data_IF_434453539427
#
_entry.id   IF_434453539427
#
_cell.length_a   1.000
_cell.length_b   1.000
_cell.length_c   1.000
_cell.angle_alpha   90.00
_cell.angle_beta   90.00
_cell.angle_gamma   90.00
#
_symmetry.space_group_name_H-M   'P 1'
#
loop_
_entity.id
_entity.type
_entity.pdbx_description
1 polymer ?
#
# COMPACT_ATOMS: atom_id res chain seq x y z
N UNK A 1 48.33 -20.67 68.93
CA UNK A 1 47.33 -20.90 68.32
C UNK A 1 46.20 -20.62 69.01
N UNK A 2 45.47 -18.66 68.82
CA UNK A 2 44.63 -18.45 69.75
C UNK A 2 43.17 -18.63 69.05
N UNK A 3 42.09 -19.10 69.62
CA UNK A 3 40.85 -19.52 68.82
C UNK A 3 40.33 -17.99 69.60
N UNK A 4 39.37 -17.63 68.48
CA UNK A 4 38.64 -16.56 67.54
C UNK A 4 37.13 -16.74 68.62
N UNK A 5 37.01 -16.01 69.90
CA UNK A 5 35.72 -16.39 70.65
C UNK A 5 34.09 -15.57 69.72
N UNK A 6 33.45 -15.74 68.82
CA UNK A 6 32.08 -15.15 68.61
C UNK A 6 31.25 -15.34 69.16
N UNK A 7 30.70 -14.49 69.77
CA UNK A 7 29.44 -13.66 70.42
C UNK A 7 28.11 -13.95 69.75
N UNK A 8 27.07 -14.98 69.55
CA UNK A 8 26.24 -14.84 68.87
C UNK A 8 25.22 -15.18 69.42
N UNK A 9 24.21 -13.82 70.09
CA UNK A 9 23.08 -14.07 70.96
C UNK A 9 23.29 -14.63 72.43
N UNK A 10 25.04 -13.87 72.95
CA UNK A 10 24.53 -13.55 73.90
C UNK A 10 25.38 -15.37 74.58
N UNK A 11 25.55 -16.14 73.71
CA UNK A 11 26.14 -17.39 74.33
C UNK A 11 27.69 -17.61 73.71
N UNK A 12 28.94 -17.68 74.36
CA UNK A 12 30.03 -18.09 73.87
C UNK A 12 30.03 -19.51 72.98
N UNK A 13 30.00 -19.11 71.36
CA UNK A 13 30.24 -20.69 70.91
C UNK A 13 31.37 -20.77 70.74
N UNK A 14 32.48 -21.83 71.42
CA UNK A 14 33.58 -22.19 71.49
C UNK A 14 34.47 -22.65 70.13
N UNK A 15 35.18 -21.90 69.62
CA UNK A 15 36.06 -22.45 68.47
C UNK A 15 36.00 -22.39 67.27
N UNK A 16 35.86 -21.27 66.56
CA UNK A 16 35.81 -21.21 65.11
C UNK A 16 37.36 -21.20 64.73
N UNK A 17 38.06 -21.71 64.51
CA UNK A 17 39.52 -21.93 64.08
C UNK A 17 39.78 -21.18 62.59
N UNK A 18 40.39 -20.14 62.55
CA UNK A 18 40.60 -18.82 61.90
C UNK A 18 40.52 -19.60 60.05
N UNK A 19 41.16 -20.92 60.08
CA UNK A 19 40.99 -21.44 58.81
C UNK A 19 39.62 -21.97 58.44
N UNK A 20 38.72 -21.93 59.35
CA UNK A 20 36.96 -22.47 58.96
C UNK A 20 36.23 -21.42 58.74
N UNK A 21 36.70 -19.87 59.20
CA UNK A 21 36.28 -18.92 58.79
C UNK A 21 36.61 -18.62 57.17
N UNK A 22 37.85 -18.28 57.27
CA UNK A 22 38.57 -18.04 55.83
C UNK A 22 38.14 -19.22 54.83
N UNK A 23 37.80 -20.40 54.98
CA UNK A 23 37.10 -21.45 53.85
C UNK A 23 35.81 -20.96 53.88
N UNK A 24 34.58 -20.69 54.51
CA UNK A 24 33.82 -20.23 54.59
C UNK A 24 33.26 -18.92 53.88
N UNK A 25 34.34 -18.33 53.88
CA UNK A 25 34.29 -16.77 53.09
C UNK A 25 35.18 -17.27 52.00
N UNK A 26 35.93 -18.23 51.32
CA UNK A 26 36.41 -18.80 50.29
C UNK A 26 35.50 -19.43 49.67
N UNK A 27 34.14 -19.92 50.08
CA UNK A 27 33.01 -20.85 50.20
C UNK A 27 32.20 -20.07 49.38
N UNK A 28 31.79 -18.92 50.14
CA UNK A 28 30.82 -17.78 49.63
C UNK A 28 31.23 -16.96 48.50
N UNK A 29 32.94 -16.62 48.77
CA UNK A 29 32.93 -15.88 47.23
C UNK A 29 33.17 -16.91 46.27
N UNK A 30 33.35 -18.01 46.17
CA UNK A 30 33.20 -18.83 44.81
C UNK A 30 31.66 -18.52 44.40
N UNK A 31 30.89 -18.91 45.31
CA UNK A 31 29.26 -19.32 44.85
C UNK A 31 28.66 -17.70 44.62
N UNK A 32 28.96 -16.68 45.08
CA UNK A 32 28.89 -15.15 44.21
C UNK A 32 29.55 -14.96 43.49
N UNK A 33 30.46 -15.49 42.85
CA UNK A 33 31.23 -15.49 41.85
C UNK A 33 30.44 -16.31 40.48
N UNK A 34 30.38 -17.76 41.14
CA UNK A 34 29.56 -18.43 40.04
C UNK A 34 28.26 -17.76 39.60
N UNK A 35 27.41 -17.27 41.13
CA UNK A 35 25.97 -16.81 40.64
C UNK A 35 26.16 -15.50 39.57
N UNK A 36 27.44 -15.21 39.40
CA UNK A 36 27.32 -13.67 38.98
C UNK A 36 27.27 -14.25 37.44
N UNK A 37 28.75 -15.38 36.93
CA UNK A 37 28.80 -15.32 35.92
C UNK A 37 27.56 -16.17 35.19
N UNK A 38 26.47 -16.78 35.56
CA UNK A 38 25.14 -17.95 35.34
C UNK A 38 24.26 -16.66 35.00
N UNK A 39 24.04 -15.32 35.89
CA UNK A 39 23.33 -14.48 35.68
C UNK A 39 23.67 -13.81 34.16
N UNK A 40 25.15 -13.04 34.51
CA UNK A 40 25.50 -12.50 33.25
C UNK A 40 25.41 -13.23 31.90
N UNK A 41 25.72 -15.22 31.48
CA UNK A 41 25.35 -15.94 30.55
C UNK A 41 23.72 -15.61 30.16
N UNK A 42 23.18 -15.95 31.07
CA UNK A 42 21.53 -16.27 31.25
C UNK A 42 21.17 -14.46 30.45
N UNK A 43 21.80 -13.51 30.57
CA UNK A 43 21.14 -12.16 31.01
C UNK A 43 21.99 -11.96 29.09
N UNK A 44 22.70 -12.67 28.48
CA UNK A 44 23.49 -12.50 27.24
C UNK A 44 22.95 -13.54 26.55
N UNK A 45 22.26 -15.01 26.72
CA UNK A 45 21.14 -15.38 25.91
C UNK A 45 20.17 -14.77 25.64
N UNK A 46 19.37 -13.88 26.46
CA UNK A 46 18.40 -13.54 26.87
C UNK A 46 17.86 -12.04 26.07
N UNK A 47 19.40 -11.93 26.05
CA UNK A 47 19.01 -10.32 24.95
C UNK A 47 19.43 -10.73 23.38
N UNK A 48 20.52 -11.84 23.22
CA UNK A 48 20.36 -12.20 21.89
C UNK A 48 19.13 -12.72 21.40
N UNK A 49 18.18 -13.61 22.25
CA UNK A 49 17.01 -13.63 21.97
C UNK A 49 15.97 -12.87 21.49
N UNK A 50 16.08 -11.74 22.30
CA UNK A 50 15.03 -10.50 22.52
C UNK A 50 15.20 -9.91 20.91
N UNK A 51 16.77 -9.52 20.74
CA UNK A 51 17.16 -9.03 19.59
C UNK A 51 16.84 -9.83 18.06
N UNK A 52 16.86 -11.22 18.07
CA UNK A 52 16.17 -11.76 17.19
C UNK A 52 14.83 -11.61 16.70
N UNK A 53 13.95 -11.88 18.08
CA UNK A 53 12.74 -11.63 17.91
C UNK A 53 12.59 -9.88 17.75
N UNK A 54 13.26 -9.20 17.68
CA UNK A 54 12.84 -7.47 17.20
C UNK A 54 13.42 -7.51 15.82
N UNK A 55 14.32 -8.46 15.02
CA UNK A 55 14.83 -8.34 13.85
C UNK A 55 13.63 -8.73 12.68
N UNK A 56 13.06 -10.13 13.52
CA UNK A 56 12.10 -10.77 12.56
C UNK A 56 11.01 -9.91 12.85
N UNK A 57 10.35 -9.21 13.87
CA UNK A 57 9.30 -8.71 13.69
C UNK A 57 9.22 -7.22 13.09
N UNK A 58 10.46 -6.79 12.76
CA UNK A 58 10.97 -5.32 11.90
C UNK A 58 11.01 -6.21 10.35
N UNK A 59 11.64 -7.15 9.92
CA UNK A 59 11.70 -8.02 8.70
C UNK A 59 9.90 -8.24 8.39
N UNK A 60 9.49 -8.72 9.35
CA UNK A 60 7.97 -8.96 8.91
C UNK A 60 6.95 -7.82 8.76
N UNK A 61 7.02 -6.56 9.62
CA UNK A 61 6.68 -5.25 9.22
C UNK A 61 7.23 -4.66 7.94
N UNK A 62 8.42 -4.78 7.60
CA UNK A 62 8.42 -4.34 6.22
C UNK A 62 8.00 -5.09 5.11
N UNK A 63 7.87 -6.31 5.12
CA UNK A 63 7.56 -7.65 4.22
C UNK A 63 6.24 -6.84 3.86
N UNK A 64 5.20 -6.73 5.05
CA UNK A 64 3.49 -6.97 4.98
C UNK A 64 3.32 -5.70 4.35
N UNK A 65 4.05 -4.72 4.92
CA UNK A 65 4.23 -2.86 4.07
C UNK A 65 4.45 -2.96 3.06
N UNK A 66 5.24 -3.89 2.11
CA UNK A 66 6.17 -4.11 1.06
C UNK A 66 4.78 -4.99 0.13
N UNK A 67 4.01 -5.96 0.37
CA UNK A 67 2.87 -6.80 0.08
C UNK A 67 1.09 -5.86 0.28
N UNK A 68 1.27 -4.72 1.28
CA UNK A 68 -0.10 -3.99 1.02
C UNK A 68 0.35 -2.63 0.43
N UNK A 69 1.16 -2.14 -0.28
CA UNK A 69 2.06 -1.46 -1.41
C UNK A 69 2.02 -1.71 -2.50
N UNK A 70 1.93 -3.60 -2.86
CA UNK A 70 1.87 -3.94 -3.73
C UNK A 70 0.43 -4.33 -4.15
N UNK A 71 -0.56 -4.53 -3.57
CA UNK A 71 -2.13 -4.58 -3.39
C UNK A 71 -2.50 -3.61 -3.82
N UNK A 72 -2.33 -2.52 -3.34
CA UNK A 72 -2.67 -1.47 -3.56
C UNK A 72 -2.13 -0.62 -4.67
N UNK A 73 -1.05 -1.11 -5.74
CA UNK A 73 -0.76 -0.57 -6.98
C UNK A 73 -1.64 -1.86 -8.00
N UNK A 74 -1.63 -2.47 -7.39
CA UNK A 74 -2.58 -4.18 -8.09
C UNK A 74 -4.03 -3.49 -8.64
N UNK A 75 -4.67 -2.97 -7.67
CA UNK A 75 -6.00 -2.91 -7.33
C UNK A 75 -6.08 -1.56 -7.64
N UNK A 76 -5.10 -0.35 -7.89
CA UNK A 76 -5.12 0.93 -8.97
C UNK A 76 -5.10 0.98 -10.29
N UNK A 77 -4.38 -0.56 -10.63
CA UNK A 77 -4.27 -0.57 -12.09
C UNK A 77 -5.11 -1.29 -12.39
N UNK A 78 -6.17 -1.82 -11.93
CA UNK A 78 -7.19 -2.91 -12.30
C UNK A 78 -8.53 -1.75 -12.18
N UNK A 79 -8.31 -0.73 -11.20
CA UNK A 79 -9.43 0.39 -11.36
C UNK A 79 -9.01 1.14 -12.57
N UNK A 80 -7.89 1.64 -12.78
CA UNK A 80 -8.01 2.26 -14.52
C UNK A 80 -8.10 1.39 -15.64
N UNK A 81 -7.61 0.10 -15.53
CA UNK A 81 -8.55 -0.88 -16.76
C UNK A 81 -9.88 -0.80 -16.62
N UNK A 82 -10.84 -0.80 -16.12
CA UNK A 82 -12.29 -0.95 -15.68
C UNK A 82 -12.50 0.65 -15.83
N UNK A 83 -11.87 1.61 -15.95
CA UNK A 83 -11.98 3.12 -16.11
C UNK A 83 -12.02 3.45 -17.80
N UNK A 84 -10.48 2.51 -18.29
CA UNK A 84 -10.48 2.63 -19.57
C UNK A 84 -11.33 1.58 -20.73
N UNK A 85 -12.22 0.90 -19.99
CA UNK A 85 -12.74 -0.06 -20.56
C UNK A 85 -14.40 0.46 -20.54
N UNK A 86 -14.62 1.48 -19.39
CA UNK A 86 -15.72 2.02 -19.34
C UNK A 86 -15.86 3.25 -20.92
N UNK A 87 -14.64 3.97 -20.39
CA UNK A 87 -14.55 5.11 -21.85
C UNK A 87 -14.36 4.65 -23.42
N UNK A 88 -13.95 3.52 -23.49
CA UNK A 88 -13.99 2.51 -24.79
C UNK A 88 -15.70 2.23 -25.09
N UNK A 89 -16.46 2.02 -23.92
CA UNK A 89 -17.69 1.66 -24.47
C UNK A 89 -18.07 2.82 -24.73
N UNK A 90 -18.54 4.03 -24.10
CA UNK A 90 -19.34 5.04 -24.75
C UNK A 90 -18.04 5.53 -25.81
N UNK A 91 -17.10 5.72 -25.65
CA UNK A 91 -17.07 6.60 -27.11
C UNK A 91 -16.60 5.29 -27.96
N UNK A 92 -17.36 4.67 -28.24
CA UNK A 92 -17.89 3.33 -29.68
C UNK A 92 -19.33 3.95 -29.64
N UNK A 93 -19.85 4.05 -28.24
CA UNK A 93 -21.35 4.41 -28.69
C UNK A 93 -21.43 5.90 -29.41
N UNK A 94 -20.10 6.81 -28.89
CA UNK A 94 -20.63 8.09 -29.29
C UNK A 94 -20.21 8.20 -30.92
N UNK A 95 -19.09 7.52 -31.62
CA UNK A 95 -18.77 7.50 -32.81
C UNK A 95 -19.83 6.56 -33.56
N UNK A 96 -20.48 5.94 -33.15
CA UNK A 96 -21.85 5.79 -33.31
C UNK A 96 -22.59 6.48 -33.95
N UNK A 97 -23.14 7.13 -32.48
CA UNK A 97 -24.13 7.96 -33.00
C UNK A 97 -23.77 9.16 -33.97
N UNK A 98 -22.34 9.27 -33.87
CA UNK A 98 -22.30 10.48 -34.86
C UNK A 98 -21.92 10.26 -36.84
N UNK A 99 -21.43 9.15 -36.28
CA UNK A 99 -21.40 8.43 -38.22
C UNK A 99 -22.65 7.95 -38.41
N UNK A 100 -24.14 7.55 -37.47
CA UNK A 100 -25.44 7.70 -37.97
C UNK A 100 -25.65 9.16 -38.57
N UNK A 101 -25.81 10.20 -37.60
CA UNK A 101 -25.55 11.31 -37.98
C UNK A 101 -24.93 11.66 -39.02
N UNK A 102 -23.82 12.00 -39.50
CA UNK A 102 -23.08 12.25 -40.87
C UNK A 102 -24.01 11.25 -41.77
N UNK A 103 -24.89 10.16 -41.53
CA UNK A 103 -25.04 9.41 -42.93
C UNK A 103 -26.01 9.83 -43.27
N UNK A 104 -27.08 10.25 -42.49
CA UNK A 104 -28.53 11.38 -42.88
C UNK A 104 -28.08 12.50 -42.84
N UNK A 105 -26.85 12.89 -42.89
CA UNK A 105 -26.88 14.52 -43.31
C UNK A 105 -26.29 14.43 -44.61
N UNK A 106 -25.54 13.40 -45.32
CA UNK A 106 -25.42 12.33 -46.48
C UNK A 106 -26.36 12.41 -47.58
N UNK A 107 -27.28 11.51 -46.92
CA UNK A 107 -28.33 11.10 -47.64
C UNK A 107 -28.83 12.72 -47.90
N UNK A 108 -29.24 13.50 -46.68
CA UNK A 108 -29.70 14.22 -47.41
C UNK A 108 -29.69 15.13 -48.36
N UNK A 109 -27.92 15.28 -47.98
CA UNK A 109 -27.23 16.59 -49.33
C UNK A 109 -27.16 16.09 -50.40
N UNK A 110 -27.20 14.17 -50.71
CA UNK A 110 -27.81 13.48 -51.70
C UNK A 110 -28.92 13.98 -52.96
N UNK A 111 -30.34 13.78 -51.78
CA UNK A 111 -31.23 14.01 -52.11
C UNK A 111 -31.82 15.72 -52.43
N UNK A 112 -30.82 16.83 -52.25
CA UNK A 112 -31.15 18.17 -52.15
C UNK A 112 -30.68 18.40 -53.45
N UNK A 113 -29.13 17.53 -54.07
CA UNK A 113 -28.56 17.24 -55.45
C UNK A 113 -29.58 17.06 -56.08
N UNK A 114 -29.68 15.73 -56.27
CA UNK A 114 -30.66 15.26 -56.96
C UNK A 114 -31.81 15.58 -57.45
N UNK A 115 -32.04 16.76 -56.55
CA UNK A 115 -33.86 17.71 -57.06
C UNK A 115 -33.78 18.34 -58.14
N UNK A 116 -34.34 18.39 -58.72
CA UNK A 116 -34.41 18.86 -60.49
C UNK A 116 -34.96 20.40 -60.15
N UNK A 117 -34.11 21.65 -61.07
CA UNK A 117 -34.48 22.47 -61.06
C UNK A 117 -35.78 23.14 -60.68
N UNK A 118 -36.04 23.83 -59.98
CA UNK A 118 -37.27 24.72 -59.19
C UNK A 118 -37.64 25.91 -60.51
N UNK A 119 -36.98 26.23 -60.89
CA UNK A 119 -37.00 27.33 -61.91
C UNK A 119 -36.15 26.37 -63.58
N UNK A 120 -37.35 25.79 -64.26
CA UNK A 120 -36.82 25.47 -65.57
C UNK A 120 -35.73 27.18 -66.39
N UNK A 121 -34.96 26.95 -66.54
CA UNK A 121 -33.71 27.09 -67.49
C UNK A 121 -33.66 28.49 -66.63
N UNK A 122 -33.45 28.72 -65.35
CA UNK A 122 -32.77 29.82 -64.54
C UNK A 122 -31.94 29.24 -63.17
N UNK A 123 -30.68 28.54 -63.55
CA UNK A 123 -30.37 28.25 -62.25
C UNK A 123 -29.83 28.98 -61.17
N UNK A 124 -29.89 30.10 -61.68
CA UNK A 124 -29.20 30.95 -60.64
C UNK A 124 -30.29 31.12 -59.23
N UNK A 125 -31.37 31.62 -60.04
CA UNK A 125 -32.94 31.68 -59.19
C UNK A 125 -33.08 30.03 -58.50
N UNK A 126 -33.16 29.14 -59.39
CA UNK A 126 -33.04 27.79 -58.80
C UNK A 126 -32.01 27.45 -57.09
N UNK A 127 -30.74 28.33 -57.78
CA UNK A 127 -29.74 28.13 -56.47
C UNK A 127 -29.82 28.42 -55.37
N UNK A 128 -30.96 29.88 -55.79
CA UNK A 128 -31.08 30.63 -54.66
C UNK A 128 -32.15 29.78 -53.98
N UNK A 129 -32.72 29.38 -53.99
CA UNK A 129 -34.54 28.90 -53.72
C UNK A 129 -34.20 27.58 -52.76
N UNK A 130 -33.13 26.92 -53.26
CA UNK A 130 -32.32 25.41 -52.40
C UNK A 130 -31.72 26.40 -51.19
N UNK A 131 -31.12 27.23 -51.53
CA UNK A 131 -30.35 28.17 -50.04
C UNK A 131 -31.09 28.50 -49.05
N UNK A 132 -32.47 29.49 -50.19
CA UNK A 132 -33.55 29.53 -48.83
C UNK A 132 -33.87 28.67 -48.22
N UNK A 133 -34.70 27.65 -48.52
CA UNK A 133 -35.27 26.50 -48.03
C UNK A 133 -33.99 25.46 -46.98
N UNK A 134 -33.21 25.48 -47.42
CA UNK A 134 -31.86 24.82 -46.29
C UNK A 134 -31.67 25.82 -45.26
N UNK A 135 -32.01 27.31 -45.14
CA UNK A 135 -31.66 27.83 -43.93
C UNK A 135 -33.00 28.18 -43.51
N UNK A 136 -34.36 28.24 -44.08
CA UNK A 136 -35.32 28.11 -43.06
C UNK A 136 -35.21 26.56 -42.34
N UNK A 137 -34.90 26.20 -42.55
CA UNK A 137 -34.02 24.28 -42.02
C UNK A 137 -33.63 24.36 -40.65
N UNK A 138 -32.37 25.32 -40.45
CA UNK A 138 -32.07 25.62 -40.02
C UNK A 138 -32.06 26.14 -38.59
N UNK A 139 -33.52 27.07 -38.74
CA UNK A 139 -33.90 28.13 -37.67
C UNK A 139 -34.92 27.15 -36.54
N UNK A 140 -35.27 25.91 -36.75
CA UNK A 140 -36.08 25.58 -36.06
C UNK A 140 -35.01 24.27 -34.80
N UNK A 141 -35.62 24.93 -33.46
CA UNK A 141 -34.81 24.53 -32.51
C UNK A 141 -34.38 22.75 -32.31
#
# INVERSE_FOLDING_TARGET
MGNVVVLVEGRAVIGVTPKLLAAAVLALLASLLGNALLARAYLGQRDAATAARASVGEMTQQRDGARDLAAACSDAVDDLRDLADRRKREGDAARTSAAAQARTHEQRADQILAAPPSVPGDACTSAQHRVDNWLQGRAKP
#
